data_IF_132336137686
#
_entry.id   IF_132336137686
#
_cell.length_a   1.000
_cell.length_b   1.000
_cell.length_c   1.000
_cell.angle_alpha   90.00
_cell.angle_beta   90.00
_cell.angle_gamma   90.00
#
_symmetry.space_group_name_H-M   'P 1'
#
loop_
_entity.id
_entity.type
_entity.pdbx_description
1 polymer ?
#
# COMPACT_ATOMS: atom_id res chain seq x y z
N UNK A 1 4.95 -6.87 10.59
CA UNK A 1 5.02 -7.16 8.70
C UNK A 1 3.56 -6.67 8.26
N UNK A 2 3.76 -6.28 7.04
CA UNK A 2 2.73 -5.08 6.52
C UNK A 2 2.93 -5.57 4.80
N UNK A 3 2.11 -5.54 4.37
CA UNK A 3 2.17 -5.38 2.63
C UNK A 3 1.08 -4.32 2.23
N UNK A 4 1.45 -3.13 1.63
CA UNK A 4 0.56 -2.11 0.97
C UNK A 4 0.95 -1.88 -0.63
N UNK A 5 0.47 -1.61 -1.19
CA UNK A 5 0.21 -0.99 -2.44
C UNK A 5 -0.74 -0.06 -3.31
N UNK A 6 -0.45 0.77 -3.84
CA UNK A 6 -1.04 1.85 -4.64
C UNK A 6 -0.73 1.71 -5.78
N UNK A 7 -1.85 1.64 -6.77
CA UNK A 7 -1.36 1.73 -8.16
C UNK A 7 -2.28 3.35 -8.55
N UNK A 8 -1.69 3.73 -9.54
CA UNK A 8 -2.31 4.86 -10.41
C UNK A 8 -2.20 4.60 -12.01
N UNK A 9 -3.40 4.27 -12.66
CA UNK A 9 -3.04 4.43 -13.83
C UNK A 9 -4.23 5.67 -14.23
N UNK A 10 -4.45 5.85 -15.67
CA UNK A 10 -5.44 6.87 -16.61
C UNK A 10 -6.44 6.91 -15.95
N UNK A 11 -7.32 5.80 -15.60
CA UNK A 11 -8.88 5.64 -15.38
C UNK A 11 -8.69 5.63 -13.33
N UNK A 12 -7.92 6.15 -13.19
CA UNK A 12 -7.97 5.70 -11.61
C UNK A 12 -7.04 5.03 -10.92
N UNK A 13 -7.28 5.31 -9.28
CA UNK A 13 -6.32 4.69 -8.12
C UNK A 13 -6.70 3.32 -7.36
N UNK A 14 -6.04 2.45 -7.59
CA UNK A 14 -6.19 1.58 -6.70
C UNK A 14 -5.46 1.60 -5.32
N UNK A 15 -6.01 1.20 -3.85
CA UNK A 15 -5.19 0.71 -2.63
C UNK A 15 -5.28 -0.35 -2.13
N UNK A 16 -4.52 -0.86 -1.68
CA UNK A 16 -4.98 -2.33 -1.14
C UNK A 16 -3.85 -2.56 -0.23
N UNK A 17 -4.53 -2.81 1.22
CA UNK A 17 -3.89 -2.87 2.69
C UNK A 17 -3.97 -4.79 3.05
N UNK A 18 -2.99 -5.39 3.61
CA UNK A 18 -3.14 -6.00 5.00
C UNK A 18 -3.79 -5.76 6.27
N UNK A 19 -4.52 -6.59 7.04
CA UNK A 19 -4.74 -6.12 8.05
C UNK A 19 -3.78 -7.04 9.08
N UNK A 20 -3.60 -7.81 8.76
CA UNK A 20 -2.66 -8.76 10.40
C UNK A 20 -1.38 -8.22 10.58
N UNK A 21 -1.42 -8.08 12.05
CA UNK A 21 -0.38 -7.53 12.72
C UNK A 21 -0.37 -8.21 13.69
N UNK A 22 1.07 -8.74 13.51
CA UNK A 22 1.61 -9.56 14.32
C UNK A 22 2.87 -9.21 15.50
N UNK A 23 2.48 -9.26 16.87
CA UNK A 23 3.45 -8.66 17.97
C UNK A 23 3.81 -9.82 19.09
N UNK A 24 4.26 -10.55 17.80
CA UNK A 24 5.11 -12.19 18.75
C UNK A 24 4.86 -13.27 18.20
N UNK A 25 5.21 -14.55 18.60
CA UNK A 25 4.80 -15.82 17.29
C UNK A 25 3.23 -15.77 17.65
N UNK A 26 2.31 -15.48 18.56
CA UNK A 26 1.06 -16.25 19.05
C UNK A 26 0.21 -14.83 19.37
N UNK A 27 0.71 -13.68 18.76
CA UNK A 27 -0.38 -12.81 19.15
C UNK A 27 -0.62 -12.11 17.50
N UNK A 28 -1.27 -12.67 17.15
CA UNK A 28 -2.12 -12.47 15.56
C UNK A 28 -3.37 -11.55 15.74
N UNK A 29 -2.97 -10.48 15.69
CA UNK A 29 -4.49 -9.62 15.57
C UNK A 29 -4.93 -8.71 14.38
N UNK A 30 -5.78 -8.14 14.22
CA UNK A 30 -6.46 -7.49 12.96
C UNK A 30 -6.48 -5.67 13.43
N UNK A 31 -5.52 -5.42 12.83
CA UNK A 31 -5.81 -3.47 12.50
C UNK A 31 -5.83 -3.03 11.08
N UNK A 32 -6.64 -2.17 10.82
CA UNK A 32 -7.31 -1.19 9.67
C UNK A 32 -5.71 -0.59 9.58
N UNK A 33 -4.97 -0.34 8.32
CA UNK A 33 -3.98 0.31 7.87
C UNK A 33 -4.39 1.07 6.56
N UNK A 34 -5.64 0.92 5.65
CA UNK A 34 -6.14 1.45 5.05
C UNK A 34 -7.49 2.48 5.23
N UNK A 35 -7.11 3.69 5.72
CA UNK A 35 -8.11 4.69 5.87
C UNK A 35 -8.19 5.96 4.93
N UNK A 36 -9.57 5.83 4.78
CA UNK A 36 -10.37 6.66 3.43
C UNK A 36 -10.82 8.04 4.68
N UNK A 37 -10.89 9.12 3.87
CA UNK A 37 -10.78 10.17 4.19
C UNK A 37 -11.67 10.81 2.85
N UNK A 38 -13.01 11.05 3.21
CA UNK A 38 -13.99 11.45 2.09
C UNK A 38 -15.03 12.56 2.38
N UNK A 39 -14.75 13.72 1.41
CA UNK A 39 -16.12 14.70 1.34
C UNK A 39 -17.01 14.27 -0.09
N UNK A 40 -17.51 13.49 -0.40
CA UNK A 40 -18.42 12.98 -1.86
C UNK A 40 -18.69 14.29 -2.47
N UNK A 41 -17.90 14.28 -3.95
CA UNK A 41 -18.15 15.15 -4.56
C UNK A 41 -17.67 16.18 -4.75
N UNK A 42 -16.63 16.56 -3.58
CA UNK A 42 -15.60 17.27 -3.05
C UNK A 42 -13.58 16.61 -3.59
N UNK A 43 -13.90 15.46 -2.44
CA UNK A 43 -12.33 15.09 -2.40
C UNK A 43 -12.87 13.61 -1.50
N UNK A 44 -11.47 12.94 -1.99
CA UNK A 44 -11.44 11.36 -1.50
C UNK A 44 -9.91 11.27 -1.41
N UNK A 45 -9.60 11.03 0.15
CA UNK A 45 -8.27 10.67 -0.02
C UNK A 45 -8.03 9.26 0.66
N UNK A 46 -6.74 8.49 0.67
CA UNK A 46 -6.88 7.41 1.45
C UNK A 46 -5.48 7.14 1.87
N UNK A 47 -4.80 6.57 2.88
CA UNK A 47 -3.92 6.85 3.61
C UNK A 47 -3.68 5.30 3.87
N UNK A 48 -2.61 4.30 3.56
CA UNK A 48 -2.49 2.91 4.17
C UNK A 48 -1.00 2.77 4.25
N UNK A 49 -0.96 2.38 5.88
CA UNK A 49 0.28 2.54 6.89
C UNK A 49 1.20 1.17 7.02
N UNK A 50 2.45 1.48 7.28
CA UNK A 50 3.12 0.19 7.30
C UNK A 50 4.34 0.55 8.56
N UNK A 51 4.79 0.02 9.55
CA UNK A 51 5.94 -0.26 10.17
C UNK A 51 5.28 0.05 11.71
N UNK A 52 5.69 0.84 12.79
CA UNK A 52 4.93 0.89 14.35
C UNK A 52 3.97 1.40 14.25
N UNK A 53 3.05 -0.08 14.49
CA UNK A 53 1.39 0.59 14.41
C UNK A 53 1.11 1.76 15.93
N UNK A 54 1.63 1.91 16.84
CA UNK A 54 1.82 2.79 17.26
C UNK A 54 1.67 4.33 16.88
N UNK A 55 3.18 4.47 16.33
CA UNK A 55 3.18 5.54 15.40
C UNK A 55 2.01 5.78 14.43
N UNK A 56 2.13 5.02 13.61
CA UNK A 56 1.21 4.98 12.98
C UNK A 56 -0.31 6.10 13.76
N UNK A 57 -1.00 4.87 14.37
CA UNK A 57 -2.41 5.27 14.67
C UNK A 57 -2.18 7.04 15.40
N UNK A 58 -1.19 7.50 16.15
CA UNK A 58 -0.62 8.80 16.52
C UNK A 58 -0.32 9.49 15.44
N UNK A 59 0.42 8.98 14.55
CA UNK A 59 0.04 10.26 13.23
C UNK A 59 -1.60 10.77 12.76
N UNK A 60 -2.30 9.35 12.11
CA UNK A 60 -3.48 9.53 11.98
C UNK A 60 -4.25 9.82 12.55
N UNK A 61 -4.25 10.00 14.06
CA UNK A 61 -4.91 11.30 15.27
C UNK A 61 -4.97 12.54 14.72
N UNK A 62 -3.37 12.97 14.48
CA UNK A 62 -2.86 13.91 14.47
C UNK A 62 -3.30 14.24 13.01
N UNK A 63 -3.43 14.26 12.36
CA UNK A 63 -3.98 14.12 11.14
C UNK A 63 -5.68 15.21 10.76
N UNK A 64 -6.10 13.82 11.87
CA UNK A 64 -7.50 14.02 11.87
C UNK A 64 -8.03 14.96 13.06
N UNK A 65 -7.67 15.42 13.64
CA UNK A 65 -7.71 16.24 15.36
C UNK A 65 -7.09 17.32 14.59
N UNK A 66 -6.01 17.61 13.84
CA UNK A 66 -5.14 18.78 13.09
C UNK A 66 -3.68 19.36 13.97
N UNK A 67 -3.36 19.52 12.82
CA UNK A 67 -1.96 20.44 13.86
C UNK A 67 -2.24 22.11 13.39
N UNK A 68 -1.64 23.03 15.07
CA UNK A 68 -1.95 24.43 14.55
C UNK A 68 -0.82 24.82 13.97
N UNK A 69 -0.62 25.52 12.74
CA UNK A 69 0.04 26.07 11.62
C UNK A 69 0.82 27.49 12.88
N UNK A 70 2.29 26.93 12.78
CA UNK A 70 2.46 28.03 13.77
C UNK A 70 3.10 29.59 13.20
N UNK A 71 2.25 29.95 12.15
CA UNK A 71 2.90 31.56 11.40
C UNK A 71 1.08 31.73 11.58
N UNK A 72 -0.03 30.88 11.37
CA UNK A 72 -1.72 31.21 10.90
C UNK A 72 -1.98 31.27 12.36
N UNK A 73 -2.12 30.02 13.39
CA UNK A 73 -2.51 29.48 14.21
C UNK A 73 -3.95 28.77 14.35
N UNK A 74 -4.23 28.51 12.57
CA UNK A 74 -5.24 27.31 11.75
C UNK A 74 -5.21 26.47 12.20
N UNK A 75 -5.95 25.84 12.49
CA UNK A 75 -6.23 23.93 12.69
C UNK A 75 -5.75 23.57 11.49
N UNK A 76 -4.90 23.33 10.67
CA UNK A 76 -4.70 22.15 9.78
C UNK A 76 -5.36 20.54 9.86
N UNK A 77 -5.93 19.97 9.36
CA UNK A 77 -6.26 18.57 9.56
C UNK A 77 -6.06 18.48 7.41
N UNK A 78 -6.18 16.85 7.58
CA UNK A 78 -6.21 16.42 6.13
C UNK A 78 -7.38 16.90 5.26
N UNK A 79 -8.34 17.10 5.69
CA UNK A 79 -9.89 17.48 5.02
C UNK A 79 -9.80 18.75 4.71
N UNK A 80 -8.89 19.48 5.34
CA UNK A 80 -8.97 20.97 4.81
C UNK A 80 -7.67 20.90 3.94
N UNK A 81 -6.91 20.54 3.88
CA UNK A 81 -5.85 20.18 2.91
C UNK A 81 -6.34 21.19 1.19
N UNK A 82 -5.41 22.47 1.05
CA UNK A 82 -6.44 22.86 -0.49
C UNK A 82 -6.01 22.11 -1.79
N UNK A 83 -4.76 21.45 -1.88
CA UNK A 83 -3.98 20.40 -2.63
C UNK A 83 -3.81 19.47 -2.16
N UNK A 84 -3.62 18.57 -2.82
CA UNK A 84 -2.95 16.83 -2.84
C UNK A 84 -1.22 16.90 -2.06
N UNK A 85 -0.63 17.90 -2.62
CA UNK A 85 0.53 18.34 -2.52
C UNK A 85 0.45 18.86 -1.37
N UNK A 86 -0.49 19.59 -0.65
CA UNK A 86 -0.35 20.37 0.90
C UNK A 86 -1.23 19.11 1.28
N UNK A 87 -1.27 18.29 1.15
CA UNK A 87 -2.02 17.42 2.26
C UNK A 87 -1.08 15.96 2.56
N UNK A 88 0.27 15.97 1.20
CA UNK A 88 1.29 15.15 1.94
C UNK A 88 2.07 15.90 2.91
N UNK A 89 2.20 17.15 2.44
CA UNK A 89 3.34 17.75 3.55
C UNK A 89 2.66 17.99 5.08
N UNK A 90 1.29 17.38 5.18
CA UNK A 90 0.64 17.71 6.63
C UNK A 90 0.92 16.78 6.94
N UNK A 91 1.19 15.17 6.27
CA UNK A 91 1.53 13.90 6.57
C UNK A 91 2.78 13.94 6.99
N UNK A 92 3.54 14.70 6.52
CA UNK A 92 4.99 14.69 6.94
C UNK A 92 5.45 15.29 8.09
N UNK A 93 4.54 16.76 7.81
CA UNK A 93 4.14 17.36 9.46
C UNK A 93 3.85 16.69 10.87
N UNK A 94 2.87 16.04 10.44
CA UNK A 94 2.29 14.93 11.33
C UNK A 94 3.05 13.69 12.28
N UNK A 95 4.07 13.03 10.91
CA UNK A 95 5.58 12.23 11.36
C UNK A 95 6.55 13.17 12.17
N UNK A 96 6.80 14.39 11.60
CA UNK A 96 7.51 15.01 12.75
C UNK A 96 7.28 15.58 14.29
N UNK A 97 6.05 15.73 14.32
CA UNK A 97 5.37 16.21 15.57
C UNK A 97 5.65 15.11 16.14
N UNK A 98 5.14 13.74 15.98
CA UNK A 98 4.82 12.56 16.75
C UNK A 98 6.25 12.38 17.24
N UNK A 99 7.04 12.22 15.68
CA UNK A 99 8.55 12.01 16.11
C UNK A 99 8.99 12.90 17.19
N UNK A 100 8.90 14.23 17.47
CA UNK A 100 9.61 15.00 18.61
C UNK A 100 8.71 14.80 19.91
N UNK A 101 7.57 14.23 20.09
CA UNK A 101 6.84 13.98 21.55
C UNK A 101 7.51 12.60 21.81
N UNK A 102 7.40 11.33 20.55
CA UNK A 102 7.62 9.83 21.28
C UNK A 102 9.50 9.61 21.01
N UNK A 103 9.47 10.08 19.79
CA UNK A 103 11.03 9.57 19.58
C UNK A 103 12.33 9.60 20.56
N UNK A 104 12.33 10.29 21.56
CA UNK A 104 13.04 9.75 23.15
C UNK A 104 12.86 8.88 23.78
N UNK A 105 11.69 8.58 23.61
CA UNK A 105 10.92 7.30 24.75
C UNK A 105 11.12 6.66 24.36
N UNK A 106 10.92 6.17 22.48
CA UNK A 106 11.20 5.05 22.33
C UNK A 106 12.85 4.68 22.22
N UNK A 107 13.41 5.42 21.93
CA UNK A 107 15.10 4.78 22.03
C UNK A 107 15.68 5.02 22.87
N UNK A 108 14.98 5.09 23.98
CA UNK A 108 15.52 5.10 25.47
C UNK A 108 14.96 3.35 25.89
N UNK A 109 13.79 2.87 24.96
CA UNK A 109 13.85 1.68 25.16
C UNK A 109 13.80 0.37 23.63
N UNK A 110 15.10 0.89 23.20
CA UNK A 110 15.40 0.23 21.96
C UNK A 110 14.56 0.01 20.75
N UNK A 111 13.61 1.02 20.62
CA UNK A 111 12.21 0.49 19.44
C UNK A 111 12.78 2.16 18.68
N UNK A 112 12.49 1.26 17.62
CA UNK A 112 13.07 1.99 16.10
C UNK A 112 11.93 3.07 16.00
N UNK A 113 11.76 4.11 15.17
CA UNK A 113 10.45 5.18 14.90
C UNK A 113 10.98 4.91 13.51
N UNK A 114 10.12 3.45 13.03
CA UNK A 114 9.78 3.45 11.65
C UNK A 114 8.25 3.63 11.36
N UNK A 115 8.16 3.94 10.59
CA UNK A 115 6.65 4.28 9.70
C UNK A 115 6.66 4.83 7.92
N UNK A 116 6.23 4.35 7.66
CA UNK A 116 6.03 4.54 6.20
C UNK A 116 4.26 4.67 5.61
N UNK A 117 3.86 5.82 4.84
CA UNK A 117 2.44 5.51 4.57
C UNK A 117 2.70 5.76 2.70
N UNK A 118 1.50 5.29 2.13
CA UNK A 118 0.63 5.13 0.99
C UNK A 118 0.12 6.39 1.23
N UNK A 119 -0.17 7.43 0.42
CA UNK A 119 -0.87 8.64 0.36
C UNK A 119 -1.50 8.83 -0.68
N UNK A 120 -2.88 8.72 -1.40
CA UNK A 120 -3.65 9.16 -2.72
C UNK A 120 -4.78 9.35 -2.88
N UNK A 121 -5.32 9.68 -3.97
CA UNK A 121 -6.71 10.58 -4.01
C UNK A 121 -6.72 11.78 -4.79
N UNK A 122 -7.70 12.51 -4.78
CA UNK A 122 -8.47 12.80 -5.70
C UNK A 122 -9.25 14.43 -5.00
N UNK A 123 -8.87 15.46 -5.21
CA UNK A 123 -9.43 16.84 -4.62
C UNK A 123 -10.17 17.21 -5.99
N UNK A 124 -11.36 17.17 -5.72
CA UNK A 124 -12.31 18.19 -7.53
C UNK A 124 -11.34 19.41 -8.40
N UNK A 125 -11.57 18.93 -9.45
CA UNK A 125 -10.92 19.86 -10.32
C UNK A 125 -9.78 19.65 -10.27
N UNK A 126 -8.38 18.43 -9.18
CA UNK A 126 -7.48 18.70 -9.45
C UNK A 126 -6.77 17.12 -10.33
N UNK A 127 -5.79 16.83 -10.45
CA UNK A 127 -5.35 15.48 -10.70
C UNK A 127 -5.42 14.46 -9.64
N UNK A 128 -6.29 13.15 -9.86
CA UNK A 128 -5.36 12.16 -9.36
C UNK A 128 -3.93 11.91 -8.67
N UNK A 129 -3.63 11.36 -7.95
CA UNK A 129 -2.19 11.74 -6.98
C UNK A 129 -1.79 10.47 -5.81
N UNK A 130 -1.04 10.02 -6.27
CA UNK A 130 -0.39 9.19 -4.91
C UNK A 130 0.93 9.45 -5.12
N UNK A 131 1.16 9.10 -3.49
CA UNK A 131 2.68 9.53 -3.07
C UNK A 131 2.94 8.38 -2.02
N UNK A 132 3.96 8.31 -1.72
CA UNK A 132 4.88 7.56 -0.71
C UNK A 132 6.08 8.35 -0.08
N UNK A 133 4.96 8.66 1.31
CA UNK A 133 6.07 9.80 2.69
C UNK A 133 6.83 8.60 3.66
N UNK A 134 7.96 8.73 3.60
CA UNK A 134 9.00 8.27 4.54
C UNK A 134 8.87 8.96 6.15
N UNK A 135 9.62 7.97 6.54
CA UNK A 135 9.71 8.14 8.10
C UNK A 135 10.22 10.08 8.80
N UNK A 136 11.07 10.45 7.50
CA UNK A 136 11.57 11.76 7.63
C UNK A 136 10.65 12.65 7.88
N UNK A 137 9.16 11.94 7.02
CA UNK A 137 8.28 12.86 6.51
C UNK A 137 8.70 13.46 5.01
N UNK A 138 9.20 13.28 4.68
CA UNK A 138 9.69 13.56 3.01
C UNK A 138 8.97 12.62 2.36
N UNK A 139 8.64 13.13 1.17
CA UNK A 139 7.78 12.39 -0.07
C UNK A 139 8.14 12.19 -1.52
N UNK A 140 7.88 10.94 -2.26
CA UNK A 140 8.20 10.93 -3.44
C UNK A 140 6.37 10.87 -4.23
N UNK A 141 6.52 11.33 -5.51
CA UNK A 141 5.13 10.89 -6.07
C UNK A 141 5.17 9.85 -7.23
N UNK A 142 4.00 9.42 -7.51
CA UNK A 142 4.11 7.84 -8.19
C UNK A 142 3.94 9.21 -10.11
N UNK A 143 4.48 8.29 -10.69
CA UNK A 143 4.57 9.21 -12.17
C UNK A 143 4.09 8.18 -12.84
N UNK A 144 3.87 8.30 -14.41
CA UNK A 144 3.32 7.86 -15.66
C UNK A 144 4.89 6.45 -15.81
N UNK A 145 5.61 6.43 -15.88
CA UNK A 145 6.92 5.94 -15.62
C UNK A 145 6.90 4.81 -14.65
N UNK A 146 6.47 5.02 -13.02
CA UNK A 146 6.45 4.39 -11.99
C UNK A 146 4.63 4.39 -11.57
N UNK A 147 3.75 3.62 -11.86
CA UNK A 147 2.83 4.34 -11.95
C UNK A 147 2.20 2.93 -10.35
N UNK A 148 2.92 2.44 -9.67
CA UNK A 148 2.65 2.67 -8.57
C UNK A 148 3.83 2.12 -7.44
N UNK A 149 3.32 2.49 -6.18
CA UNK A 149 4.20 2.44 -5.26
C UNK A 149 3.89 1.43 -3.95
N UNK A 150 4.69 1.17 -3.26
CA UNK A 150 4.44 -0.11 -2.42
C UNK A 150 5.24 0.49 -0.79
N UNK A 151 4.41 -0.54 0.07
CA UNK A 151 5.42 -0.39 1.69
C UNK A 151 5.26 -1.57 2.17
N UNK A 152 6.02 -1.55 3.31
CA UNK A 152 6.27 -2.99 3.89
C UNK A 152 6.92 -3.88 3.71
N UNK A 153 6.49 -5.07 3.40
CA UNK A 153 6.94 -6.22 2.51
C UNK A 153 7.16 -6.13 1.06
N UNK A 154 7.71 -5.39 0.14
CA UNK A 154 7.31 -5.11 -0.96
C UNK A 154 8.07 -6.33 -1.93
N UNK A 155 9.34 -6.78 -1.58
CA UNK A 155 9.74 -7.61 -2.26
C UNK A 155 9.20 -8.68 -3.14
N UNK A 156 8.86 -9.52 -2.22
CA UNK A 156 7.62 -10.47 -3.07
C UNK A 156 6.65 -10.04 -3.68
N UNK A 157 6.09 -8.86 -3.81
CA UNK A 157 4.73 -8.63 -4.79
C UNK A 157 5.35 -7.88 -5.64
N UNK A 158 6.26 -6.94 -5.60
CA UNK A 158 6.75 -6.12 -6.33
C UNK A 158 7.42 -6.83 -8.26
N UNK A 159 8.14 -7.86 -8.09
CA UNK A 159 7.84 -8.98 -9.49
C UNK A 159 6.58 -9.15 -10.23
N UNK A 160 5.68 -9.27 -9.78
CA UNK A 160 4.06 -9.15 -10.27
C UNK A 160 3.84 -7.96 -10.99
N UNK A 161 3.80 -6.79 -10.26
CA UNK A 161 3.62 -5.32 -10.35
C UNK A 161 4.75 -5.04 -11.64
N UNK A 162 6.22 -5.21 -11.30
CA UNK A 162 6.96 -4.82 -12.75
C UNK A 162 6.79 -5.36 -13.81
N UNK A 163 6.11 -6.57 -14.59
CA UNK A 163 6.00 -6.95 -15.05
C UNK A 163 4.50 -7.06 -15.60
N UNK A 164 3.57 -6.28 -15.26
CA UNK A 164 2.12 -6.30 -15.71
C UNK A 164 1.76 -4.65 -15.63
N UNK A 165 2.30 -3.93 -14.72
CA UNK A 165 1.72 -2.43 -14.58
C UNK A 165 2.38 -1.93 -15.42
N UNK A 166 1.50 -0.88 -16.08
CA UNK A 166 1.97 0.45 -16.65
C UNK A 166 0.56 1.13 -16.89
N UNK A 167 0.72 2.90 -16.78
CA UNK A 167 0.18 3.56 -16.76
C UNK A 167 -1.32 3.28 -17.48
N UNK A 168 -1.31 3.30 -18.45
CA UNK A 168 -2.72 2.41 -19.39
C UNK A 168 -3.91 1.24 -19.34
N UNK A 169 -2.65 0.80 -18.19
CA UNK A 169 -3.67 -1.10 -17.73
C UNK A 169 -5.72 -0.07 -17.38
N UNK A 170 -6.36 -0.67 -17.98
CA UNK A 170 -7.34 -0.93 -17.07
C UNK A 170 -7.77 -0.73 -15.16
N UNK A 171 -8.56 -0.23 -15.12
CA UNK A 171 -8.29 0.42 -13.42
C UNK A 171 -8.75 -1.19 -12.70
N UNK A 172 -9.86 -1.95 -13.16
CA UNK A 172 -9.94 -3.21 -12.74
C UNK A 172 -8.86 -4.68 -12.91
N UNK A 173 -8.05 -4.64 -14.03
CA UNK A 173 -6.58 -5.24 -14.09
C UNK A 173 -5.56 -4.67 -13.51
N UNK A 174 -5.73 -3.74 -12.99
CA UNK A 174 -4.84 -2.83 -12.07
C UNK A 174 -5.04 -3.85 -10.88
N UNK A 175 -6.39 -3.49 -9.99
CA UNK A 175 -7.07 -3.78 -9.58
C UNK A 175 -6.74 -5.94 -8.91
N UNK A 176 -6.67 -6.31 -10.52
CA UNK A 176 -6.96 -8.17 -10.41
C UNK A 176 -5.04 -8.31 -10.20
N UNK A 177 -4.26 -7.07 -10.61
CA UNK A 177 -2.87 -7.10 -10.38
C UNK A 177 -2.73 -6.91 -9.10
N UNK A 178 -2.86 -5.75 -8.45
CA UNK A 178 -2.41 -5.94 -6.79
C UNK A 178 -2.78 -7.20 -6.09
N UNK A 179 -4.21 -7.40 -6.49
CA UNK A 179 -4.34 -8.81 -5.72
C UNK A 179 -3.51 -9.82 -6.26
N UNK A 180 -3.00 -10.23 -6.89
CA UNK A 180 -2.07 -10.99 -7.44
C UNK A 180 -0.37 -11.24 -6.62
N UNK A 181 -0.10 -9.88 -6.51
CA UNK A 181 1.25 -9.36 -5.86
C UNK A 181 1.02 -9.43 -4.71
N UNK A 182 -0.54 -9.06 -3.92
CA UNK A 182 -0.89 -9.45 -2.35
C UNK A 182 -0.66 -10.85 -2.22
N UNK A 183 -1.43 -11.69 -2.79
CA UNK A 183 -1.39 -13.33 -2.92
C UNK A 183 0.03 -13.69 -2.90
N UNK A 184 1.21 -13.29 -3.84
CA UNK A 184 2.63 -13.56 -3.85
C UNK A 184 3.44 -13.30 -2.61
N UNK A 185 3.01 -12.07 -2.26
CA UNK A 185 3.94 -11.58 -0.82
C UNK A 185 3.15 -12.31 0.50
N UNK A 186 1.72 -12.89 0.90
CA UNK A 186 1.08 -13.90 1.39
C UNK A 186 1.73 -14.78 1.73
N UNK A 187 2.20 -15.53 0.58
CA UNK A 187 2.66 -17.17 0.45
C UNK A 187 4.02 -16.89 0.57
N UNK A 188 4.63 -15.59 0.75
CA UNK A 188 6.75 -15.55 1.06
C UNK A 188 6.41 -14.80 2.12
N UNK A 189 5.21 -14.36 2.89
CA UNK A 189 5.55 -13.87 4.80
C UNK A 189 3.95 -14.10 5.57
N UNK A 190 4.25 -14.58 6.33
CA UNK A 190 3.46 -15.13 7.44
C UNK A 190 2.66 -13.88 8.10
N UNK A 191 3.69 -12.74 8.28
CA UNK A 191 2.90 -11.60 8.96
C UNK A 191 1.80 -10.68 7.99
N UNK A 192 1.90 -11.14 7.38
CA UNK A 192 1.22 -10.40 6.04
C UNK A 192 -0.47 -11.41 5.51
N UNK A 193 -1.63 -11.40 5.56
CA UNK A 193 -2.38 -12.17 5.51
C UNK A 193 -3.77 -10.90 5.21
N UNK A 194 -4.58 -11.80 5.58
CA UNK A 194 -6.26 -12.01 5.58
C UNK A 194 -7.11 -11.16 7.09
N UNK A 195 -7.91 -10.47 6.64
CA UNK A 195 -8.52 -9.54 6.40
C UNK A 195 -7.63 -8.63 5.29
N UNK A 196 -8.07 -8.62 3.66
CA UNK A 196 -7.38 -7.58 2.64
C UNK A 196 -8.58 -6.37 2.94
N UNK A 197 -7.98 -4.85 3.07
CA UNK A 197 -9.12 -3.59 2.62
C UNK A 197 -8.50 -3.12 0.76
N UNK A 198 -9.67 -2.82 0.62
CA UNK A 198 -9.67 -2.50 -0.84
C UNK A 198 -10.13 -1.04 -0.98
N UNK A 199 -9.45 -0.44 -2.01
CA UNK A 199 -10.28 0.95 -2.27
C UNK A 199 -9.86 0.84 -3.58
N UNK A 200 -11.15 1.37 -4.38
CA UNK A 200 -10.77 1.80 -5.81
C UNK A 200 -11.42 3.21 -6.05
N UNK A 201 -10.78 3.86 -6.87
CA UNK A 201 -11.61 5.14 -7.14
C UNK A 201 -11.37 5.57 -8.72
N UNK A 202 -12.56 6.02 -9.45
CA UNK A 202 -12.31 6.88 -10.68
C UNK A 202 -12.18 8.08 -10.78
N UNK A 203 -11.26 8.25 -11.75
CA UNK A 203 -10.88 9.68 -12.41
C UNK A 203 -11.97 10.56 -11.85
N UNK A 204 -12.01 11.81 -11.51
CA UNK A 204 -12.62 13.22 -11.26
C UNK A 204 -14.04 12.46 -10.76
N UNK A 205 -14.17 11.29 -9.90
CA UNK A 205 -15.69 10.52 -9.44
C UNK A 205 -15.88 11.27 -7.87
N UNK A 206 -14.18 11.77 -7.11
CA UNK A 206 -14.11 12.03 -5.57
C UNK A 206 -14.71 11.31 -4.69
N UNK A 207 -15.33 10.38 -5.32
CA UNK A 207 -15.81 9.02 -3.95
C UNK A 207 -15.50 7.55 -4.64
N UNK A 208 -15.47 6.47 -3.51
CA UNK A 208 -15.15 5.32 -3.43
C UNK A 208 -16.42 4.43 -4.75
N UNK A 209 -15.41 3.94 -5.99
CA UNK A 209 -16.12 3.20 -6.67
C UNK A 209 -16.29 1.92 -6.19
N UNK A 210 -14.88 1.32 -5.24
CA UNK A 210 -15.12 0.23 -4.55
C UNK A 210 -14.52 0.24 -3.19
N UNK A 211 -14.93 0.07 -2.13
CA UNK A 211 -14.14 0.25 -0.70
C UNK A 211 -14.79 -1.35 0.11
N UNK A 212 -13.82 -1.90 0.00
CA UNK A 212 -14.24 -3.52 -0.19
C UNK A 212 -13.30 -4.49 1.03
N UNK A 213 -13.71 -4.82 1.84
CA UNK A 213 -12.87 -5.74 2.82
C UNK A 213 -12.84 -7.03 2.31
N UNK A 214 -12.01 -8.02 1.67
CA UNK A 214 -11.88 -9.23 1.54
C UNK A 214 -11.81 -10.24 2.78
N UNK A 215 -12.45 -11.13 2.76
CA UNK A 215 -12.60 -12.04 4.21
C UNK A 215 -11.78 -13.36 3.75
N UNK A 216 -11.65 -13.94 5.02
CA UNK A 216 -11.22 -15.28 4.52
C UNK A 216 -12.36 -16.22 4.32
N UNK A 217 -11.95 -16.49 3.15
CA UNK A 217 -13.07 -17.90 2.27
C UNK A 217 -13.66 -17.12 1.39
N UNK A 218 -12.96 -15.67 0.83
CA UNK A 218 -14.27 -14.91 -0.20
C UNK A 218 -13.74 -15.73 -1.60
N UNK A 219 -14.91 -16.27 -2.53
CA UNK A 219 -14.93 -17.00 -3.03
C UNK A 219 -14.10 -16.55 -4.45
N UNK A 220 -13.76 -14.92 -5.03
CA UNK A 220 -13.14 -14.34 -5.77
C UNK A 220 -11.76 -14.61 -5.88
N UNK A 221 -11.34 -13.97 -4.56
CA UNK A 221 -9.85 -14.15 -4.09
C UNK A 221 -9.12 -15.54 -4.00
N UNK A 222 -9.94 -16.61 -3.52
CA UNK A 222 -9.69 -18.29 -3.70
C UNK A 222 -9.63 -18.55 -4.95
N UNK A 223 -10.24 -17.89 -5.98
CA UNK A 223 -10.09 -18.51 -7.09
C UNK A 223 -9.01 -17.91 -7.85
N UNK A 224 -8.95 -16.67 -7.65
CA UNK A 224 -7.67 -16.02 -7.62
C UNK A 224 -6.59 -16.73 -7.48
N UNK A 225 -6.10 -16.91 -6.76
CA UNK A 225 -5.33 -17.85 -6.16
C UNK A 225 -4.62 -19.23 -6.68
N UNK A 226 -5.83 -19.60 -6.97
CA UNK A 226 -5.55 -20.93 -7.61
C UNK A 226 -5.87 -20.68 -8.94
N UNK A 227 -5.96 -19.95 -9.33
CA UNK A 227 -6.15 -20.16 -11.10
C UNK A 227 -4.41 -19.33 -11.23
N UNK A 228 -3.96 -18.24 -10.64
CA UNK A 228 -2.50 -17.74 -10.79
C UNK A 228 -1.72 -18.69 -10.63
N UNK A 229 -1.87 -19.92 -9.58
CA UNK A 229 -0.78 -20.83 -8.81
C UNK A 229 -0.81 -21.86 -9.79
N UNK A 230 -1.82 -22.51 -10.99
CA UNK A 230 -2.18 -22.82 -11.67
C UNK A 230 -1.04 -22.61 -13.13
N UNK A 231 -1.51 -20.88 -13.46
CA UNK A 231 -0.82 -20.52 -14.50
C UNK A 231 1.01 -20.69 -14.61
N UNK A 232 1.30 -20.09 -13.26
CA UNK A 232 2.77 -20.26 -12.75
C UNK A 232 3.25 -21.30 -13.36
N UNK A 233 2.55 -23.02 -12.44
CA UNK A 233 3.09 -23.89 -12.99
C UNK A 233 3.04 -24.49 -14.75
N UNK A 234 1.52 -23.71 -15.40
CA UNK A 234 1.77 -24.14 -16.88
C UNK A 234 3.11 -23.50 -17.56
N UNK A 235 2.92 -21.71 -17.39
CA UNK A 235 4.40 -21.14 -17.60
C UNK A 235 5.66 -22.18 -17.13
N UNK A 236 5.91 -22.69 -16.03
CA UNK A 236 7.07 -23.01 -15.54
C UNK A 236 7.73 -24.51 -16.82
N UNK A 237 6.20 -25.25 -16.86
CA UNK A 237 6.43 -26.54 -17.36
C UNK A 237 6.41 -26.04 -19.07
N UNK A 238 6.16 -25.02 -19.63
CA UNK A 238 6.84 -24.74 -21.28
C UNK A 238 8.04 -24.57 -21.30
N UNK A 239 8.54 -24.02 -20.73
CA UNK A 239 9.92 -23.29 -20.38
C UNK A 239 10.55 -24.70 -20.53
N UNK A 240 11.87 -24.90 -21.68
CA UNK A 240 12.71 -26.10 -21.27
C UNK A 240 13.56 -26.22 -20.64
N UNK A 241 13.95 -27.86 -20.49
CA UNK A 241 15.30 -27.74 -19.61
C UNK A 241 16.35 -26.92 -20.07
N UNK A 242 17.33 -26.24 -18.70
CA UNK A 242 18.58 -26.31 -19.14
C UNK A 242 19.49 -27.21 -20.06
N UNK A 243 20.40 -26.68 -21.06
CA UNK A 243 21.04 -27.65 -21.97
C UNK A 243 22.38 -28.42 -21.33
N UNK A 244 22.30 -27.69 -20.10
CA UNK A 244 23.67 -28.49 -19.37
C UNK A 244 23.39 -29.73 -18.80
N UNK A 245 24.52 -30.92 -19.41
CA UNK A 245 24.24 -32.36 -19.40
C UNK A 245 25.23 -32.72 -18.23
N UNK A 246 24.79 -32.99 -17.31
CA UNK A 246 25.77 -33.64 -16.17
C UNK A 246 26.79 -34.73 -16.55
N UNK A 247 28.28 -34.35 -15.94
CA UNK A 247 29.13 -35.82 -16.88
C UNK A 247 28.86 -37.09 -16.82
N UNK A 248 27.79 -37.12 -16.02
CA UNK A 248 27.47 -39.13 -16.05
C UNK A 248 26.72 -39.39 -16.77
N UNK A 249 26.05 -38.31 -17.55
CA UNK A 249 25.22 -39.01 -19.00
C UNK A 249 25.85 -38.65 -20.02
N UNK A 250 26.87 -38.07 -20.21
CA UNK A 250 28.35 -38.22 -21.40
C UNK A 250 28.86 -39.61 -21.33
N UNK A 251 29.25 -40.71 -20.72
CA UNK A 251 30.06 -41.83 -20.75
C UNK A 251 28.92 -42.79 -20.71
N UNK A 252 27.66 -42.95 -21.07
CA UNK A 252 26.81 -44.23 -21.73
C UNK A 252 26.21 -43.79 -23.10
N UNK A 253 27.26 -43.25 -23.87
CA UNK A 253 27.22 -43.61 -25.19
C UNK A 253 28.61 -43.80 -26.58
#
# INVERSE_FOLDING_TARGET
MTYCCGILVRDGLVMIADTRTNAGLDNVSTFRKLHIFSNPGDRIMAIASAGNLAISQSVLSTLTEGLEDPHTGEIETLMNAPTMFQAAQRIGRAIRAVHATEGDALKSEDVSFDVSFLFGGQIKGSRMRLFMVYTAGNFIECTTDTPYLQIGEHKYGKPVLDRAMHYDVELYEALKTGLISMDSTMRSNLGVGLPIDVLVVRTDACSADLNHRIEAGEPYFHDLRSRWSAALRAAHQNIPRPPYKTETEAKTK
#
